data_IF_031501292616
#
_entry.id   IF_031501292616
#
_cell.length_a   1.000
_cell.length_b   1.000
_cell.length_c   1.000
_cell.angle_alpha   90.00
_cell.angle_beta   90.00
_cell.angle_gamma   90.00
#
_symmetry.space_group_name_H-M   'P 1'
#
loop_
_entity.id
_entity.type
_entity.pdbx_description
1 polymer ?
#
# COMPACT_ATOMS: atom_id res chain seq x y z
N UNK A 1 -12.53 -5.42 -6.42
CA UNK A 1 -11.99 -4.39 -6.52
C UNK A 1 -11.08 -4.17 -5.76
N UNK A 2 -9.52 -4.53 -5.76
CA UNK A 2 -8.49 -4.46 -4.56
C UNK A 2 -8.59 -3.63 -3.96
N UNK A 3 -8.72 -3.90 -2.84
CA UNK A 3 -8.92 -2.88 -1.49
C UNK A 3 -7.33 -1.63 -1.59
N UNK A 4 -7.12 -0.43 -1.82
CA UNK A 4 -6.27 0.14 -1.30
C UNK A 4 -5.02 -0.04 0.23
N UNK A 5 -4.48 -0.47 -0.14
CA UNK A 5 -3.53 -0.50 0.80
C UNK A 5 -3.11 -2.52 1.03
N UNK A 6 -4.19 -3.26 0.16
CA UNK A 6 -4.07 -4.32 0.45
C UNK A 6 -2.84 -4.94 -0.40
N UNK A 7 -1.82 -4.42 -0.51
CA UNK A 7 -0.58 -4.91 -1.10
C UNK A 7 -0.46 -6.60 -1.32
N UNK A 8 -0.87 -7.06 -0.55
CA UNK A 8 -0.31 -8.78 -0.59
C UNK A 8 -1.77 -9.56 -1.10
N UNK A 9 -2.76 -8.83 -1.99
CA UNK A 9 -3.70 -9.47 -2.36
C UNK A 9 -4.34 -10.67 -1.57
N UNK A 10 -4.49 -10.33 -0.15
CA UNK A 10 -5.31 -11.16 0.66
C UNK A 10 -6.46 -10.64 1.18
N UNK A 11 -7.52 -9.68 0.99
CA UNK A 11 -8.64 -8.41 1.33
C UNK A 11 -7.98 -8.41 2.79
N UNK A 12 -7.16 -8.23 3.15
CA UNK A 12 -7.21 -7.90 4.18
C UNK A 12 -5.92 -6.76 4.60
N UNK A 13 -6.32 -5.57 5.12
CA UNK A 13 -4.99 -4.32 5.07
C UNK A 13 -5.03 -4.32 6.33
N UNK A 14 -3.45 -4.87 6.90
CA UNK A 14 -2.37 -5.23 7.83
C UNK A 14 -1.34 -5.07 7.88
N UNK A 15 -0.12 -5.07 8.45
CA UNK A 15 1.29 -5.29 8.59
C UNK A 15 2.00 -5.90 7.28
N UNK A 16 1.24 -7.25 7.09
CA UNK A 16 1.37 -7.72 5.85
C UNK A 16 2.08 -7.17 4.70
N UNK A 17 0.95 -6.11 4.71
CA UNK A 17 1.18 -5.58 3.42
C UNK A 17 2.41 -4.04 3.81
N UNK A 18 2.25 -3.92 4.68
CA UNK A 18 3.75 -2.92 4.88
C UNK A 18 4.40 -3.56 4.49
N UNK A 19 4.70 -5.10 5.08
CA UNK A 19 5.85 -5.73 4.45
C UNK A 19 6.61 -5.93 3.22
N UNK A 20 5.31 -6.19 2.40
CA UNK A 20 4.66 -6.45 0.63
C UNK A 20 5.57 -5.13 0.24
N UNK A 21 4.86 -3.87 0.40
CA UNK A 21 5.52 -2.58 0.03
C UNK A 21 6.97 -2.73 0.14
N UNK A 22 7.82 -3.15 1.54
CA UNK A 22 8.98 -2.90 1.67
C UNK A 22 9.71 -3.60 0.65
N UNK A 23 9.18 -4.90 0.35
CA UNK A 23 9.98 -6.16 -0.57
C UNK A 23 9.95 -5.05 -2.14
N UNK A 24 8.91 -5.01 -2.53
CA UNK A 24 8.14 -4.44 -3.71
C UNK A 24 9.56 -2.94 -3.90
N UNK A 25 9.94 -2.27 -2.48
CA UNK A 25 10.58 -1.20 -2.95
C UNK A 25 11.95 -1.47 -2.87
N UNK A 26 12.59 -2.35 -1.99
CA UNK A 26 13.87 -2.37 -1.43
C UNK A 26 14.57 -3.81 -1.95
N UNK A 27 13.68 -4.89 -2.43
CA UNK A 27 14.51 -6.46 -2.50
C UNK A 27 13.89 -6.39 -4.09
N UNK A 28 13.31 -5.38 -4.73
CA UNK A 28 12.61 -6.74 -6.01
C UNK A 28 11.60 -7.28 -6.37
N UNK A 29 10.93 -7.00 -4.99
CA UNK A 29 9.89 -8.00 -5.19
C UNK A 29 8.93 -7.81 -6.07
N UNK A 30 7.55 -9.08 -6.61
CA UNK A 30 7.14 -8.82 -7.40
C UNK A 30 5.89 -7.64 -7.49
N UNK A 31 6.33 -7.27 -8.84
CA UNK A 31 5.37 -5.47 -9.75
C UNK A 31 4.02 -6.38 -8.67
N UNK A 32 2.99 -5.08 -8.45
CA UNK A 32 2.02 -5.38 -7.59
C UNK A 32 0.68 -5.70 -8.83
N UNK A 33 0.19 -6.41 -8.60
CA UNK A 33 -1.30 -6.46 -9.69
C UNK A 33 -2.02 -5.35 -9.64
N UNK A 34 -1.98 -4.32 -8.80
CA UNK A 34 -2.37 -3.35 -8.90
C UNK A 34 -1.96 -2.23 -8.48
N UNK A 35 -1.37 -0.94 -8.54
CA UNK A 35 -0.74 0.28 -7.96
C UNK A 35 -1.86 0.87 -6.81
N UNK A 36 -2.87 0.68 -6.89
CA UNK A 36 -3.63 1.26 -5.77
C UNK A 36 -3.73 0.49 -4.56
N UNK A 37 -3.31 -0.62 -5.19
CA UNK A 37 -2.80 -1.50 -3.73
C UNK A 37 -1.60 -1.30 -2.89
N UNK A 38 -0.33 -0.58 -3.81
CA UNK A 38 0.49 -0.36 -3.37
C UNK A 38 0.83 1.43 -2.91
N UNK A 39 0.15 2.20 -3.36
CA UNK A 39 -0.16 3.39 -3.66
C UNK A 39 -1.23 3.96 -2.73
N UNK A 40 -1.13 3.78 -1.32
CA UNK A 40 -2.69 4.02 -0.53
C UNK A 40 -2.49 5.47 -0.33
N UNK A 41 -1.11 6.18 -0.59
CA UNK A 41 -1.36 7.90 -0.10
C UNK A 41 -1.81 8.15 -2.13
N UNK A 42 -2.09 7.28 -3.03
CA UNK A 42 -2.58 8.25 -4.08
C UNK A 42 -1.88 9.28 -5.09
N UNK A 43 -0.52 8.98 -5.08
CA UNK A 43 0.24 9.95 -5.39
C UNK A 43 0.67 9.63 -6.97
N UNK A 44 -0.11 8.26 -7.36
CA UNK A 44 0.98 8.10 -8.55
C UNK A 44 2.61 7.69 -8.69
N UNK A 45 2.92 7.16 -7.65
CA UNK A 45 4.51 6.51 -7.13
C UNK A 45 4.48 6.37 -6.41
N UNK A 46 4.62 4.85 -6.30
CA UNK A 46 5.02 3.76 -5.06
C UNK A 46 6.60 3.52 -4.34
N UNK A 47 6.68 4.30 -3.75
CA UNK A 47 7.67 4.50 -2.79
C UNK A 47 7.59 4.77 -1.55
N UNK A 48 8.64 5.28 -0.53
CA UNK A 48 8.75 5.09 1.10
C UNK A 48 7.76 5.84 1.95
N UNK A 49 6.68 6.77 1.07
CA UNK A 49 5.77 7.83 1.64
C UNK A 49 4.39 6.85 1.80
N UNK A 50 4.20 5.60 0.79
CA UNK A 50 3.24 4.66 0.94
C UNK A 50 3.71 3.77 2.10
N UNK A 51 4.43 3.74 1.94
CA UNK A 51 5.19 2.33 3.70
C UNK A 51 4.62 3.64 5.20
N UNK A 52 5.05 4.65 5.12
CA UNK A 52 4.67 5.97 5.73
C UNK A 52 2.94 5.60 6.04
N UNK A 53 2.30 6.31 4.60
CA UNK A 53 0.93 6.30 4.63
C UNK A 53 0.15 5.37 5.35
N UNK A 54 0.70 3.93 5.07
CA UNK A 54 0.11 3.15 5.42
C UNK A 54 -0.02 2.69 6.98
N UNK A 55 1.17 3.25 7.42
CA UNK A 55 1.60 2.76 8.58
C UNK A 55 0.74 3.90 9.77
N UNK A 56 0.90 4.93 9.04
CA UNK A 56 0.00 6.33 9.74
C UNK A 56 -1.41 5.35 9.74
N UNK A 57 -2.15 5.48 8.95
CA UNK A 57 -3.71 4.27 8.93
C UNK A 57 -3.65 3.30 9.90
N UNK A 58 -2.70 2.50 9.99
CA UNK A 58 -2.66 1.29 10.73
C UNK A 58 -2.30 1.98 12.47
N UNK A 59 -1.43 2.48 12.41
CA UNK A 59 -1.10 2.92 13.89
C UNK A 59 -1.01 4.20 14.90
N UNK A 60 -1.48 5.23 13.79
CA UNK A 60 -1.00 6.41 14.26
C UNK A 60 -2.59 7.47 13.85
N UNK A 61 -3.87 6.06 13.75
CA UNK A 61 -5.28 7.19 13.65
C UNK A 61 -5.01 7.88 12.11
N UNK A 62 -4.48 8.01 11.29
CA UNK A 62 -4.06 8.46 9.95
C UNK A 62 -5.18 8.36 9.04
N UNK A 63 -5.30 8.98 7.57
CA UNK A 63 -6.42 8.83 6.90
C UNK A 63 -6.55 7.39 6.02
N UNK A 64 -7.33 7.16 6.18
CA UNK A 64 -7.66 5.76 5.36
C UNK A 64 -7.02 5.69 3.81
N UNK A 65 -6.50 4.44 3.39
CA UNK A 65 -5.90 4.46 2.14
C UNK A 65 -7.30 5.08 1.37
N UNK A 66 -6.69 5.75 0.34
CA UNK A 66 -7.68 6.12 -0.64
C UNK A 66 -7.29 5.70 -2.49
N UNK A 67 -8.57 4.80 -2.91
CA UNK A 67 -8.44 4.59 -4.33
C UNK A 67 -8.56 6.10 -4.80
N UNK A 68 -7.77 6.15 -5.87
CA UNK A 68 -7.15 7.10 -7.31
C UNK A 68 -8.76 6.93 -7.42
N UNK A 69 -9.67 7.83 -8.06
CA UNK A 69 -10.19 7.99 -9.39
C UNK A 69 -9.57 7.77 -10.59
N UNK A 70 -9.63 6.43 -11.48
CA UNK A 70 -9.13 6.79 -13.13
C UNK A 70 -9.16 7.34 -13.77
#
# INVERSE_FOLDING_TARGET
MKEPGDANGDEAVNIIDISSITDFIYHGGDAPSCIASTDPNNNGVVNMLDLFSLTNYLYKSGPAPICGHA
#
